data_IF_931883926775
#
_entry.id   IF_931883926775
#
_cell.length_a   1.000
_cell.length_b   1.000
_cell.length_c   1.000
_cell.angle_alpha   90.00
_cell.angle_beta   90.00
_cell.angle_gamma   90.00
#
_symmetry.space_group_name_H-M   'P 1'
#
loop_
_entity.id
_entity.type
_entity.pdbx_description
1 polymer ?
#
# COMPACT_ATOMS: atom_id res chain seq x y z
N UNK A 1 2.36 -3.43 -3.09
CA UNK A 1 2.68 -3.46 -4.42
C UNK A 1 2.98 -5.21 -4.56
N UNK A 2 2.86 -5.56 -5.59
CA UNK A 2 2.83 -6.76 -5.87
C UNK A 2 3.82 -8.54 -5.13
N UNK A 3 4.97 -6.95 -4.56
CA UNK A 3 5.68 -7.97 -3.62
C UNK A 3 5.89 -7.88 -2.22
N UNK A 4 4.83 -6.92 -1.34
CA UNK A 4 4.46 -6.97 -0.34
C UNK A 4 4.38 -8.10 0.54
N UNK A 5 3.95 -9.31 -0.23
CA UNK A 5 3.64 -10.34 0.98
C UNK A 5 5.24 -11.19 0.85
N UNK A 6 5.55 -11.35 -0.27
CA UNK A 6 7.48 -12.03 -0.30
C UNK A 6 8.07 -11.41 0.45
N UNK A 7 8.46 -9.88 0.81
CA UNK A 7 8.75 -8.63 1.94
C UNK A 7 8.42 -8.81 3.34
N UNK A 8 6.92 -9.59 3.32
CA UNK A 8 6.73 -10.13 4.64
C UNK A 8 7.61 -11.25 5.37
N UNK A 9 7.21 -12.27 4.69
CA UNK A 9 7.25 -13.54 4.29
C UNK A 9 8.45 -14.31 4.37
N UNK A 10 9.35 -13.53 3.24
CA UNK A 10 10.85 -14.39 3.21
C UNK A 10 11.53 -14.39 4.40
N UNK A 11 12.29 -12.73 4.94
CA UNK A 11 13.06 -11.91 5.60
C UNK A 11 12.80 -12.69 7.38
N UNK A 12 13.55 -12.99 7.90
CA UNK A 12 14.23 -13.32 9.40
C UNK A 12 13.30 -11.73 9.97
N UNK A 13 13.39 -10.70 9.47
CA UNK A 13 13.36 -9.46 10.05
C UNK A 13 12.73 -8.58 9.15
N UNK A 14 11.77 -7.97 9.48
CA UNK A 14 10.86 -6.25 8.42
C UNK A 14 11.26 -5.51 9.00
N UNK A 15 11.55 -4.08 8.76
CA UNK A 15 11.39 -3.05 9.51
C UNK A 15 10.22 -1.99 7.88
N UNK A 16 9.39 -1.44 8.78
CA UNK A 16 8.14 -0.79 8.23
C UNK A 16 8.76 0.54 8.48
N UNK A 17 8.58 1.51 7.87
CA UNK A 17 8.98 2.75 8.11
C UNK A 17 7.74 3.71 7.55
N UNK A 18 6.98 4.54 8.01
CA UNK A 18 5.52 5.24 7.67
C UNK A 18 5.28 6.40 8.26
N UNK A 19 4.83 7.09 7.42
CA UNK A 19 5.05 8.71 8.19
C UNK A 19 3.88 8.85 8.70
N UNK A 20 3.07 10.19 9.27
CA UNK A 20 2.29 9.88 10.32
C UNK A 20 0.86 9.73 9.28
N UNK A 21 0.99 10.46 7.88
CA UNK A 21 -0.12 10.45 7.10
C UNK A 21 -0.74 8.78 6.67
N UNK A 22 0.07 8.00 6.76
CA UNK A 22 -0.10 6.42 6.78
C UNK A 22 -1.32 6.31 7.64
N UNK A 23 -1.67 6.56 8.89
CA UNK A 23 -2.53 6.17 9.92
C UNK A 23 -3.68 6.21 9.79
N UNK A 24 -4.41 5.73 10.15
CA UNK A 24 -6.06 5.67 10.00
C UNK A 24 -6.80 5.03 10.96
N UNK A 25 -7.70 5.37 11.01
CA UNK A 25 -8.59 4.80 12.27
C UNK A 25 -8.99 3.42 12.32
N UNK A 26 -9.48 2.60 10.77
CA UNK A 26 -9.79 1.75 10.75
C UNK A 26 -9.55 0.80 9.34
N UNK A 27 -9.33 -0.31 9.32
CA UNK A 27 -9.09 -0.86 8.14
C UNK A 27 -9.96 -0.59 6.86
N UNK A 28 -11.20 -0.29 6.96
CA UNK A 28 -12.06 0.05 5.48
C UNK A 28 -11.46 1.35 5.56
N UNK A 29 -11.31 2.54 6.12
CA UNK A 29 -10.44 3.92 5.77
C UNK A 29 -8.86 3.67 5.34
N UNK A 30 -8.15 2.70 5.83
CA UNK A 30 -6.94 2.19 4.76
C UNK A 30 -7.52 1.61 3.53
N UNK A 31 -7.93 1.18 3.08
CA UNK A 31 -8.61 0.61 1.96
C UNK A 31 -8.91 2.09 1.21
N UNK A 32 -9.64 2.62 1.61
CA UNK A 32 -10.37 3.96 1.00
C UNK A 32 -9.30 4.92 0.62
N UNK A 33 -8.10 4.79 1.29
CA UNK A 33 -7.11 5.83 1.89
C UNK A 33 -5.96 5.34 0.28
N UNK A 34 -6.11 3.99 0.20
CA UNK A 34 -5.22 3.69 -0.80
C UNK A 34 -5.84 3.77 -2.35
N UNK A 35 -7.34 3.23 -2.75
CA UNK A 35 -8.50 3.49 -3.24
C UNK A 35 -8.13 5.23 -3.64
N UNK A 36 -8.71 6.17 -2.95
CA UNK A 36 -8.57 7.45 -3.24
C UNK A 36 -7.16 8.25 -3.76
N UNK A 37 -6.27 7.77 -2.70
CA UNK A 37 -5.05 8.31 -2.72
C UNK A 37 -3.80 8.22 -3.23
N UNK A 38 -3.58 6.59 -2.83
CA UNK A 38 -2.01 5.50 -2.77
C UNK A 38 -2.01 5.40 -4.19
N UNK A 39 -3.26 4.71 -4.68
CA UNK A 39 -3.32 3.98 -6.22
C UNK A 39 -3.09 4.89 -7.03
N UNK A 40 -4.11 6.04 -7.41
CA UNK A 40 -3.99 6.96 -8.25
C UNK A 40 -2.70 7.73 -8.72
N UNK A 41 -2.08 8.23 -7.25
CA UNK A 41 -0.65 8.92 -7.19
C UNK A 41 0.40 7.87 -7.52
N UNK A 42 0.16 6.71 -6.99
CA UNK A 42 1.17 5.75 -7.89
C UNK A 42 1.29 5.77 -9.14
N UNK A 43 0.15 5.19 -9.80
CA UNK A 43 0.37 4.92 -10.95
C UNK A 43 0.98 5.73 -12.10
N UNK A 44 0.60 7.35 -11.58
CA UNK A 44 1.15 8.15 -12.31
C UNK A 44 2.84 7.89 -12.79
N UNK A 45 3.49 7.19 -11.95
CA UNK A 45 4.72 6.87 -11.76
C UNK A 45 5.24 5.89 -13.24
N UNK A 46 4.13 5.20 -13.85
CA UNK A 46 3.93 3.89 -14.81
C UNK A 46 3.29 4.44 -15.98
N UNK A 47 4.02 6.03 -16.80
CA UNK A 47 3.12 6.05 -18.22
C UNK A 47 2.76 5.01 -18.95
N UNK A 48 3.26 3.93 -18.98
CA UNK A 48 2.79 2.86 -19.90
C UNK A 48 1.82 2.18 -19.75
N UNK A 49 1.48 2.26 -18.70
CA UNK A 49 0.24 1.34 -17.60
C UNK A 49 -0.95 1.62 -18.30
N UNK A 50 -2.37 1.04 -18.38
CA UNK A 50 -3.24 1.15 -19.02
C UNK A 50 -4.70 0.97 -17.63
N UNK A 51 -4.95 1.91 -16.71
CA UNK A 51 -5.73 1.33 -15.89
C UNK A 51 -6.73 2.90 -16.00
N UNK A 52 -7.91 2.68 -15.21
CA UNK A 52 -8.63 3.84 -15.32
C UNK A 52 -8.30 5.05 -14.38
N UNK A 53 -7.24 4.56 -13.30
CA UNK A 53 -7.09 5.37 -12.40
C UNK A 53 -5.76 6.48 -12.96
N UNK A 54 -5.06 6.00 -14.27
CA UNK A 54 -3.92 6.63 -15.01
C UNK A 54 -4.18 7.24 -15.93
N UNK A 55 -5.49 7.31 -16.48
CA UNK A 55 -6.62 8.01 -17.03
C UNK A 55 -7.05 9.13 -16.67
N UNK A 56 -7.78 8.90 -15.83
CA UNK A 56 -8.88 9.90 -15.03
C UNK A 56 -8.39 10.67 -14.06
N UNK A 57 -7.63 10.10 -12.84
CA UNK A 57 -6.79 9.96 -11.39
C UNK A 57 -7.93 9.57 -10.24
N UNK A 58 -8.59 8.72 -10.94
CA UNK A 58 -9.39 8.30 -9.91
C UNK A 58 -9.85 6.75 -9.69
N UNK A 59 -10.16 6.24 -8.55
CA UNK A 59 -10.08 4.31 -8.75
C UNK A 59 -11.68 3.85 -9.23
N UNK A 60 -11.56 2.88 -10.08
CA UNK A 60 -12.47 2.55 -10.55
C UNK A 60 -12.56 1.79 -9.82
N UNK A 61 -12.05 0.46 -8.89
CA UNK A 61 -11.81 -0.99 -8.52
C UNK A 61 -11.97 -1.55 -9.95
N UNK A 62 -10.54 -1.50 -10.53
CA UNK A 62 -10.92 -2.14 -11.62
C UNK A 62 -9.82 -3.32 -11.68
N UNK A 63 -10.29 -4.38 -12.73
CA UNK A 63 -9.43 -5.69 -12.82
C UNK A 63 -9.27 -5.85 -14.30
N UNK A 64 -8.32 -4.34 -14.60
CA UNK A 64 -7.43 -3.79 -15.66
C UNK A 64 -6.35 -5.25 -15.36
N UNK A 65 -5.79 -5.34 -16.61
CA UNK A 65 -4.52 -6.03 -16.54
C UNK A 65 -3.23 -5.60 -15.90
N UNK A 66 -3.38 -4.31 -16.53
CA UNK A 66 -2.09 -3.44 -16.00
C UNK A 66 -1.92 -3.01 -14.35
N UNK A 67 -3.16 -3.32 -13.64
CA UNK A 67 -3.62 -2.95 -11.91
C UNK A 67 -2.50 -3.37 -11.44
N UNK A 68 -1.95 -2.23 -10.76
CA UNK A 68 -1.03 -2.16 -9.65
C UNK A 68 -1.38 -3.05 -8.40
N UNK A 69 -2.79 -3.01 -7.86
CA UNK A 69 -3.62 -3.36 -7.06
C UNK A 69 -3.92 -4.51 -6.23
N UNK A 70 -2.95 -5.49 -6.72
CA UNK A 70 -3.08 -7.15 -7.12
C UNK A 70 -3.19 -7.74 -5.50
N UNK A 71 -2.38 -7.46 -4.47
CA UNK A 71 -2.52 -7.81 -3.20
C UNK A 71 -2.69 -6.55 -2.20
N UNK A 72 -4.03 -7.06 -1.58
CA UNK A 72 -3.97 -6.52 -0.37
C UNK A 72 -3.45 -7.77 0.95
N UNK A 73 -2.20 -6.69 1.73
CA UNK A 73 -1.82 -7.66 3.19
C UNK A 73 -2.32 -6.89 4.56
N UNK A 74 -2.84 -8.10 5.45
CA UNK A 74 -3.88 -7.44 6.55
C UNK A 74 -2.65 -8.32 7.48
N UNK A 75 -1.60 -7.66 8.11
CA UNK A 75 -0.86 -8.14 9.33
C UNK A 75 -1.69 -7.82 10.40
N UNK A 76 -2.59 -8.82 11.16
CA UNK A 76 -3.09 -8.77 12.22
C UNK A 76 -2.68 -8.80 13.58
N UNK A 77 -1.37 -9.81 13.45
CA UNK A 77 -0.34 -10.08 14.69
C UNK A 77 1.08 -10.62 14.20
N UNK A 78 1.98 -9.91 14.92
CA UNK A 78 3.20 -9.97 14.02
C UNK A 78 3.47 -11.50 14.65
N UNK A 79 3.76 -12.47 14.33
CA UNK A 79 4.07 -13.90 14.45
C UNK A 79 5.93 -14.44 13.95
N UNK A 80 6.54 -14.58 14.10
CA UNK A 80 7.29 -14.49 15.73
C UNK A 80 7.21 -13.31 15.82
N UNK A 81 7.18 -13.31 17.75
CA UNK A 81 6.53 -11.74 18.20
C UNK A 81 8.50 -10.75 17.72
N UNK A 82 7.82 -9.91 17.39
CA UNK A 82 9.51 -8.81 17.13
C UNK A 82 9.41 -8.90 15.37
N UNK A 83 9.41 -9.91 14.95
CA UNK A 83 9.66 -10.11 13.56
C UNK A 83 9.23 -8.70 12.59
N UNK A 84 8.50 -8.07 12.91
CA UNK A 84 7.30 -6.85 11.96
C UNK A 84 8.19 -5.40 13.18
N UNK A 85 8.66 -4.29 12.33
CA UNK A 85 8.98 -3.45 13.33
C UNK A 85 8.84 -2.40 12.64
N UNK A 86 7.44 -1.65 13.09
CA UNK A 86 6.65 -0.39 12.93
C UNK A 86 7.32 0.78 13.47
N UNK A 87 8.31 1.91 12.35
CA UNK A 87 8.70 3.24 12.77
C UNK A 87 7.74 4.05 12.10
N UNK A 88 7.61 4.80 13.15
CA UNK A 88 6.45 5.80 12.57
C UNK A 88 7.08 7.28 12.86
N UNK A 89 6.76 8.29 11.72
CA UNK A 89 7.78 9.34 11.45
C UNK A 89 6.37 10.45 12.03
N UNK A 90 6.92 11.25 12.62
CA UNK A 90 6.33 12.12 12.81
C UNK A 90 5.88 13.29 11.86
N UNK A 91 5.76 13.01 10.82
CA UNK A 91 6.12 13.70 9.26
C UNK A 91 5.27 12.92 8.00
N UNK A 92 4.69 13.75 7.17
CA UNK A 92 3.88 13.33 5.79
C UNK A 92 5.23 12.55 5.05
N UNK A 93 5.11 11.54 4.72
CA UNK A 93 6.22 10.52 3.98
C UNK A 93 5.30 10.07 3.09
N UNK A 94 5.94 9.99 1.62
CA UNK A 94 5.05 9.66 0.50
C UNK A 94 3.69 10.11 0.78
N UNK A 95 3.12 9.44 -0.35
CA UNK A 95 1.63 9.29 -0.35
C UNK A 95 0.93 7.77 -0.02
#
# INVERSE_FOLDING_TARGET
>A
GNRVAAMVYGPKSVIVIAGINKIVKTQDDALARVRMLAAPINVQRFPQLKTPCMETGLCADCNAPDCICNYILTTRRCKPKGKIKVILVGESLGY
#
